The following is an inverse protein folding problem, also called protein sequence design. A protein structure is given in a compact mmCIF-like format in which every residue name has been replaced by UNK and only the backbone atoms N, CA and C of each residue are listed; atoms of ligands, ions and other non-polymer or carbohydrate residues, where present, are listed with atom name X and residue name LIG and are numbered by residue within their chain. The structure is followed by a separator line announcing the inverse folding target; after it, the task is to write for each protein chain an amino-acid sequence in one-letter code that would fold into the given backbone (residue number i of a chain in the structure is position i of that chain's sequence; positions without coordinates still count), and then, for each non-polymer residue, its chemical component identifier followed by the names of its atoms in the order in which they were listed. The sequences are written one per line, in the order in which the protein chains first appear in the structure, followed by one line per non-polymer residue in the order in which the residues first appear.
data_IF_965426994091
#
_entry.id   IF_965426994091
#
_cell.length_a   1.000
_cell.length_b   1.000
_cell.length_c   1.000
_cell.angle_alpha   90.00
_cell.angle_beta   90.00
_cell.angle_gamma   90.00
#
_symmetry.space_group_name_H-M   'P 1'
#
loop_
_entity.id
_entity.type
_entity.pdbx_description
1 polymer ?
#
# COMPACT_ATOMS: atom_id res chain seq x y z
N UNK A 1 8.06 -15.07 -11.26
CA UNK A 1 8.77 -14.15 -10.91
C UNK A 1 9.59 -13.31 -11.65
N UNK A 2 8.92 -12.35 -12.65
CA UNK A 2 9.13 -11.96 -13.80
C UNK A 2 10.64 -11.00 -13.26
N UNK A 3 11.08 -11.17 -14.60
CA UNK A 3 13.04 -10.28 -14.31
C UNK A 3 12.36 -8.87 -14.47
N UNK A 4 11.43 -8.16 -14.41
CA UNK A 4 11.19 -6.70 -14.18
C UNK A 4 10.82 -5.87 -13.20
N UNK A 5 10.13 -6.98 -12.17
CA UNK A 5 10.04 -7.01 -10.79
C UNK A 5 11.33 -7.15 -10.15
N UNK A 6 12.08 -8.36 -10.62
CA UNK A 6 13.86 -7.68 -10.00
C UNK A 6 14.62 -6.70 -9.86
N UNK A 7 14.65 -5.90 -11.39
CA UNK A 7 14.95 -4.62 -11.92
C UNK A 7 14.54 -3.49 -10.89
N UNK A 8 12.70 -3.38 -10.70
CA UNK A 8 12.17 -2.40 -10.35
C UNK A 8 11.93 -2.38 -8.85
N UNK A 9 12.35 -3.80 -7.85
CA UNK A 9 12.62 -4.01 -6.41
C UNK A 9 14.17 -3.69 -6.12
N UNK A 10 14.71 -3.59 -6.86
CA UNK A 10 15.99 -3.38 -6.78
C UNK A 10 16.62 -2.06 -7.07
N UNK A 11 16.23 -1.22 -7.80
CA UNK A 11 15.69 0.14 -8.19
C UNK A 11 15.27 1.05 -6.58
N UNK A 12 14.25 0.58 -6.15
CA UNK A 12 13.81 1.12 -4.96
C UNK A 12 14.21 1.09 -3.85
N UNK A 13 15.42 -0.59 -3.69
CA UNK A 13 16.11 -0.32 -2.60
C UNK A 13 17.07 0.20 -2.72
N UNK A 14 17.68 0.95 -3.90
CA UNK A 14 19.19 1.49 -4.14
C UNK A 14 18.50 2.85 -3.86
N UNK A 15 17.41 3.49 -3.81
CA UNK A 15 16.70 4.95 -3.46
C UNK A 15 16.16 4.75 -2.55
N UNK A 16 16.05 3.86 -1.51
CA UNK A 16 15.45 4.02 0.14
C UNK A 16 16.87 4.17 1.28
N UNK A 17 17.82 3.32 0.09
CA UNK A 17 19.14 3.00 0.86
C UNK A 17 19.64 4.59 0.61
N UNK A 18 19.86 4.94 -0.57
CA UNK A 18 20.36 6.31 -0.19
C UNK A 18 19.94 7.45 0.14
N UNK A 19 18.77 7.46 0.27
CA UNK A 19 17.89 8.13 0.72
C UNK A 19 17.50 8.76 2.21
N UNK A 20 18.23 7.22 2.70
CA UNK A 20 18.34 7.22 4.47
C UNK A 20 19.55 7.15 5.07
N UNK A 21 20.50 6.84 3.73
CA UNK A 21 22.44 7.47 3.97
C UNK A 21 22.30 9.36 3.86
N UNK A 22 21.84 9.50 3.43
CA UNK A 22 21.55 11.06 3.29
C UNK A 22 20.98 11.36 4.69
N UNK A 23 19.86 11.11 4.73
CA UNK A 23 18.90 11.33 5.92
C UNK A 23 19.74 11.36 7.61
N UNK A 24 20.83 10.17 7.23
CA UNK A 24 21.37 9.76 8.23
C UNK A 24 22.59 10.82 9.14
N UNK A 25 22.96 11.98 8.08
CA UNK A 25 23.68 12.86 8.06
C UNK A 25 23.02 13.95 8.46
N UNK A 26 22.07 13.83 9.03
CA UNK A 26 21.18 15.29 9.02
C UNK A 26 20.57 14.90 10.69
N UNK A 27 20.39 16.10 11.80
CA UNK A 27 19.86 15.77 12.96
C UNK A 27 18.51 14.55 12.95
N UNK A 28 18.04 13.91 13.93
CA UNK A 28 16.57 13.42 13.64
C UNK A 28 15.66 14.39 13.50
N UNK A 29 15.34 15.28 14.43
CA UNK A 29 14.55 16.18 14.11
C UNK A 29 14.42 16.80 12.80
N UNK A 30 15.12 16.33 12.11
CA UNK A 30 15.51 16.61 9.97
C UNK A 30 14.72 15.34 9.00
N UNK A 31 14.45 14.42 10.16
CA UNK A 31 14.16 13.11 9.03
C UNK A 31 12.97 13.40 8.28
N UNK A 32 13.19 13.00 7.43
CA UNK A 32 11.45 12.77 6.29
C UNK A 32 11.63 11.01 6.35
N UNK A 33 11.08 10.49 7.45
CA UNK A 33 10.57 8.82 7.03
C UNK A 33 9.87 8.46 6.16
N UNK A 34 8.77 9.39 5.58
CA UNK A 34 8.47 9.16 4.29
C UNK A 34 9.38 9.40 3.12
N UNK A 35 10.62 9.83 3.35
CA UNK A 35 11.39 10.15 2.01
C UNK A 35 12.16 8.64 1.68
N UNK A 36 12.61 7.98 3.11
CA UNK A 36 13.21 7.33 3.25
C UNK A 36 12.47 5.59 2.93
N UNK A 37 10.89 5.64 3.42
CA UNK A 37 10.47 4.75 3.26
C UNK A 37 8.68 4.74 2.35
N UNK A 38 8.09 3.69 2.04
CA UNK A 38 6.88 3.39 1.47
C UNK A 38 6.11 3.29 2.98
N UNK A 39 5.85 4.09 3.88
CA UNK A 39 4.64 3.55 5.03
C UNK A 39 3.25 3.30 4.30
N UNK A 40 2.97 2.22 5.05
CA UNK A 40 1.94 1.46 4.53
C UNK A 40 1.14 1.46 6.13
N UNK A 41 0.08 2.43 6.26
CA UNK A 41 -0.97 2.49 7.59
C UNK A 41 -2.07 1.57 6.74
N UNK A 42 -2.91 0.25 7.40
CA UNK A 42 -4.31 0.29 7.56
C UNK A 42 -4.93 0.76 8.98
N UNK A 43 -5.91 1.61 8.49
CA UNK A 43 -6.85 2.05 8.78
C UNK A 43 -8.22 1.11 9.07
N UNK A 44 -8.72 0.86 10.39
CA UNK A 44 -10.20 0.05 10.01
C UNK A 44 -10.95 0.88 9.89
N UNK A 45 -12.43 0.19 9.13
CA UNK A 45 -11.85 -1.08 8.79
C UNK A 45 -11.92 -1.60 7.31
N UNK A 46 -11.57 -0.70 6.49
CA UNK A 46 -11.21 -0.90 5.47
C UNK A 46 -10.39 -0.01 4.39
N UNK A 47 -9.95 0.78 5.08
CA UNK A 47 -8.68 1.98 4.48
C UNK A 47 -7.46 1.52 4.26
N UNK A 48 -6.53 1.31 3.11
CA UNK A 48 -5.04 1.57 3.10
C UNK A 48 -4.51 2.80 3.00
N UNK A 49 -3.82 3.23 3.36
CA UNK A 49 -3.76 4.82 4.11
C UNK A 49 -2.07 4.59 3.57
N UNK A 50 -1.30 5.05 1.91
CA UNK A 50 -0.26 5.71 1.97
C UNK A 50 0.69 6.65 1.77
N UNK A 51 0.92 7.39 2.88
CA UNK A 51 1.41 9.29 2.32
C UNK A 51 2.79 8.77 1.79
N UNK A 52 2.82 9.77 0.49
CA UNK A 52 4.06 10.21 0.18
C UNK A 52 4.51 11.88 0.20
N UNK A 53 5.46 12.12 -0.33
CA UNK A 53 5.79 13.28 -0.47
C UNK A 53 5.29 14.29 -1.53
N UNK A 54 4.19 14.14 -2.12
CA UNK A 54 3.57 14.51 -2.90
C UNK A 54 2.38 14.88 -1.74
N UNK A 55 1.81 14.03 -1.11
CA UNK A 55 0.65 13.60 -0.58
C UNK A 55 -0.02 12.74 -0.07
N UNK A 56 -1.15 12.01 -0.66
CA UNK A 56 -1.32 10.77 0.00
C UNK A 56 -2.18 9.71 -0.66
N UNK A 57 -1.67 8.07 -0.69
CA UNK A 57 -2.98 7.24 -1.57
C UNK A 57 -4.06 6.94 -0.76
N UNK A 58 -4.99 6.60 -1.16
CA UNK A 58 -5.91 5.92 -0.36
C UNK A 58 -6.78 4.82 -1.17
N UNK A 59 -6.36 3.68 -0.84
CA UNK A 59 -7.49 2.69 -1.14
C UNK A 59 -8.31 2.27 -0.31
N UNK A 60 -9.62 2.45 -0.57
CA UNK A 60 -10.91 1.79 -0.01
C UNK A 60 -11.61 0.41 -0.62
N UNK A 61 -11.58 -0.43 0.47
CA UNK A 61 -12.23 -1.65 0.31
C UNK A 61 -13.61 -1.97 1.13
N UNK A 62 -14.39 -2.19 -0.23
CA UNK A 62 -15.85 -2.21 0.33
C UNK A 62 -16.42 -3.81 -0.72
N UNK A 63 -17.34 -4.30 0.02
CA UNK A 63 -18.28 -5.92 -0.43
C UNK A 63 -18.86 -5.25 -1.51
N UNK A 64 -19.18 -6.10 -2.66
CA UNK A 64 -19.64 -6.11 -3.66
C UNK A 64 -20.70 -7.40 -4.02
N UNK A 65 -22.25 -6.50 -4.66
CA UNK A 65 -22.91 -7.64 -4.72
C UNK A 65 -23.55 -7.98 -3.20
N UNK A 66 -23.33 -7.84 -2.41
CA UNK A 66 -23.38 -8.41 -0.92
C UNK A 66 -23.24 -9.83 -0.85
N UNK A 67 -21.71 -10.20 -1.10
CA UNK A 67 -21.19 -11.55 -1.57
C UNK A 67 -20.10 -11.59 -0.72
N UNK A 68 -19.66 -12.38 0.46
CA UNK A 68 -18.50 -12.32 1.13
C UNK A 68 -17.50 -12.11 -0.45
N UNK A 69 -17.65 -13.30 -1.20
CA UNK A 69 -16.60 -13.16 -2.28
C UNK A 69 -16.24 -12.24 -3.32
N UNK A 70 -16.80 -11.15 -3.32
CA UNK A 70 -16.40 -10.56 -3.84
C UNK A 70 -16.36 -8.87 -3.77
N UNK A 71 -15.19 -7.79 -4.13
CA UNK A 71 -15.03 -6.80 -3.57
C UNK A 71 -15.04 -5.83 -4.33
N UNK A 72 -14.75 -4.62 -4.23
CA UNK A 72 -14.37 -3.72 -4.92
C UNK A 72 -13.53 -2.38 -4.53
N UNK A 73 -12.21 -2.03 -5.02
CA UNK A 73 -11.42 -0.89 -4.53
C UNK A 73 -11.65 0.72 -5.03
N UNK A 74 -11.94 1.14 -3.88
CA UNK A 74 -11.69 2.51 -4.73
C UNK A 74 -10.61 3.19 -4.06
N UNK A 75 -9.59 3.86 -5.56
CA UNK A 75 -8.51 4.32 -5.59
C UNK A 75 -8.53 6.00 -5.67
N UNK A 76 -7.71 6.53 -4.47
CA UNK A 76 -8.22 7.89 -4.26
C UNK A 76 -6.47 8.57 -4.17
N UNK A 77 -6.40 9.51 -5.21
CA UNK A 77 -4.66 10.39 -4.69
C UNK A 77 -5.54 11.23 -4.10
N UNK A 78 -4.66 12.25 -2.74
CA UNK A 78 -4.87 13.38 -2.82
C UNK A 78 -3.37 14.25 -2.22
N UNK A 79 -3.60 15.24 -3.24
CA UNK A 79 -2.38 16.23 -3.40
C UNK A 79 -2.12 17.46 -2.47
N UNK A 80 -0.79 17.92 -1.67
CA UNK A 80 -0.76 18.94 -0.80
C UNK A 80 -0.99 19.76 -2.25
N UNK A 81 -1.09 21.14 -1.44
CA UNK A 81 -1.52 22.47 -1.67
C UNK A 81 -0.40 22.97 -2.37
N UNK A 82 0.93 22.80 -2.32
CA UNK A 82 2.05 23.59 -2.64
C UNK A 82 2.42 22.48 -4.19
N UNK A 83 2.33 21.00 -4.19
CA UNK A 83 2.01 20.41 -5.47
C UNK A 83 1.05 20.91 -6.49
N UNK A 84 -0.09 20.85 -6.13
CA UNK A 84 -1.44 21.52 -7.17
C UNK A 84 -1.19 23.25 -7.50
N UNK A 85 -0.36 23.84 -6.81
CA UNK A 85 0.14 25.02 -7.22
C UNK A 85 1.22 24.87 -8.18
N UNK A 86 2.31 23.81 -8.36
CA UNK A 86 3.46 23.89 -9.02
C UNK A 86 2.95 22.98 -10.73
N UNK A 87 2.09 22.19 -10.22
CA UNK A 87 1.37 21.67 -11.31
C UNK A 87 0.47 22.74 -11.72
N UNK A 88 0.15 23.66 -11.63
CA UNK A 88 -1.13 24.97 -12.68
C UNK A 88 0.19 26.04 -12.84
N UNK A 89 1.65 25.92 -12.70
CA UNK A 89 2.51 26.79 -12.99
C UNK A 89 3.10 25.82 -14.28
N UNK A 90 3.31 24.66 -13.87
CA UNK A 90 3.98 23.92 -15.13
C UNK A 90 2.86 23.68 -16.35
N UNK A 91 1.51 23.98 -16.26
CA UNK A 91 0.42 24.33 -17.47
C UNK A 91 0.66 25.14 -18.01
N UNK A 92 0.91 26.40 -17.86
CA UNK A 92 1.32 27.89 -17.97
C UNK A 92 2.56 27.67 -19.34
N UNK A 93 3.22 26.74 -18.96
CA UNK A 93 4.44 26.35 -19.84
C UNK A 93 4.04 25.03 -21.12
N UNK A 94 2.88 24.49 -21.27
CA UNK A 94 2.38 24.05 -22.14
C UNK A 94 2.32 22.84 -21.78
N UNK A 95 2.68 22.51 -20.31
CA UNK A 95 3.32 21.04 -20.04
C UNK A 95 1.28 20.58 -19.09
N UNK A 96 0.82 19.34 -19.55
CA UNK A 96 -0.21 18.99 -19.18
C UNK A 96 0.37 18.23 -17.48
N UNK A 97 0.06 18.96 -17.03
CA UNK A 97 0.52 18.26 -15.15
C UNK A 97 -0.61 17.41 -14.83
N UNK A 98 -1.61 17.35 -14.89
CA UNK A 98 -2.63 16.34 -15.13
C UNK A 98 -2.30 15.21 -15.84
N UNK A 99 -1.95 14.95 -17.17
CA UNK A 99 -1.53 13.97 -17.69
C UNK A 99 -0.23 13.34 -16.79
N UNK A 100 0.67 14.16 -16.17
CA UNK A 100 2.09 13.76 -15.81
C UNK A 100 1.35 12.81 -14.58
N UNK A 101 0.43 13.42 -14.01
CA UNK A 101 0.09 12.96 -12.60
C UNK A 101 -1.19 11.19 -12.90
N UNK A 102 -1.03 11.22 -14.03
CA UNK A 102 -1.86 9.78 -14.51
C UNK A 102 -1.21 9.31 -14.69
N UNK A 103 0.03 9.35 -15.39
CA UNK A 103 0.76 8.84 -15.87
C UNK A 103 1.74 8.57 -15.16
N UNK A 104 2.25 9.09 -13.69
CA UNK A 104 2.94 8.74 -12.64
C UNK A 104 1.80 7.22 -11.63
N UNK A 105 1.07 7.69 -11.10
CA UNK A 105 0.49 7.23 -10.88
C UNK A 105 -0.83 5.56 -11.07
N UNK A 106 -1.40 6.20 -12.93
CA UNK A 106 -1.80 5.50 -13.31
C UNK A 106 -0.75 3.98 -13.38
N UNK A 107 0.25 4.03 -13.37
CA UNK A 107 1.79 3.23 -13.43
C UNK A 107 1.55 2.12 -12.25
N UNK A 108 0.95 2.94 -11.39
CA UNK A 108 1.59 2.49 -10.12
C UNK A 108 -0.11 1.48 -9.20
N UNK A 109 -0.88 2.36 -9.98
CA UNK A 109 -2.96 1.27 -10.00
C UNK A 109 -2.37 0.31 -10.85
N UNK A 110 -1.48 0.43 -11.75
CA UNK A 110 -2.14 -1.15 -12.83
C UNK A 110 -1.11 -1.87 -12.14
N UNK A 111 0.39 -1.81 -11.52
CA UNK A 111 0.88 -2.81 -10.58
C UNK A 111 0.08 -3.37 -9.74
N UNK A 112 -0.56 -2.69 -9.15
CA UNK A 112 -1.77 -3.12 -7.97
C UNK A 112 -2.77 -3.94 -8.62
N UNK A 113 -3.32 -3.90 -9.50
CA UNK A 113 -4.45 -4.50 -10.52
C UNK A 113 -3.72 -5.53 -10.82
N UNK A 114 -2.34 -5.69 -11.43
CA UNK A 114 -2.34 -6.78 -12.28
C UNK A 114 -1.49 -8.27 -11.25
N UNK A 115 -0.97 -7.71 -10.40
CA UNK A 115 0.08 -8.14 -9.67
C UNK A 115 -0.90 -8.73 -8.45
N UNK A 116 -0.97 -7.53 -7.49
CA UNK A 116 -1.37 -8.18 -6.38
C UNK A 116 -2.87 -8.31 -6.43
N UNK A 117 -3.79 -7.88 -6.95
CA UNK A 117 -5.00 -8.36 -7.09
C UNK A 117 -5.34 -9.96 -7.71
N UNK A 118 -4.53 -9.70 -8.02
CA UNK A 118 -4.09 -11.35 -9.22
C UNK A 118 -3.91 -12.20 -8.21
N UNK A 119 -2.93 -12.08 -7.42
CA UNK A 119 -2.18 -13.03 -6.43
C UNK A 119 -2.99 -13.10 -5.01
N UNK A 120 -4.03 -12.25 -4.82
CA UNK A 120 -5.52 -11.99 -4.14
C UNK A 120 -6.54 -12.90 -4.46
N UNK A 121 -6.82 -12.84 -5.65
CA UNK A 121 -7.78 -13.73 -6.06
C UNK A 121 -7.57 -14.84 -6.08
N UNK A 122 -6.28 -15.32 -6.83
CA UNK A 122 -5.63 -17.08 -6.53
C UNK A 122 -5.57 -17.74 -4.71
N UNK A 123 -5.15 -16.62 -4.36
CA UNK A 123 -5.34 -16.98 -2.96
C UNK A 123 -6.57 -17.27 -2.21
N UNK A 124 -7.98 -16.35 -2.67
CA UNK A 124 -8.78 -16.49 -2.38
C UNK A 124 -9.18 -18.17 -2.73
N UNK A 125 -8.88 -18.25 -3.88
CA UNK A 125 -9.91 -19.76 -4.87
C UNK A 125 -8.41 -20.94 -4.08
N UNK A 126 -7.48 -20.47 -3.36
CA UNK A 126 -7.18 -21.89 -2.35
C UNK A 126 -7.41 -21.85 -1.21
N UNK A 127 -8.14 -20.84 -0.88
CA UNK A 127 -8.60 -20.86 0.83
C UNK A 127 -9.55 -21.56 0.65
N UNK A 128 -10.51 -21.34 0.14
CA UNK A 128 -11.98 -21.71 -0.89
C UNK A 128 -11.85 -23.25 -0.92
N UNK A 129 -10.98 -23.99 -1.58
CA UNK A 129 -10.82 -25.16 -1.88
C UNK A 129 -11.12 -26.24 -0.96
N UNK A 130 -10.80 -25.48 0.46
CA UNK A 130 -11.04 -26.42 1.82
C UNK A 130 -9.57 -27.06 1.78
N UNK A 131 -8.68 -27.23 0.80
CA UNK A 131 -6.85 -27.52 1.25
C UNK A 131 -6.20 -27.15 2.34
N UNK A 132 -6.69 -25.97 2.45
CA UNK A 132 -5.92 -25.19 3.37
C UNK A 132 -6.53 -25.03 4.78
N UNK A 133 -6.18 -25.42 6.10
CA UNK A 133 -7.45 -25.76 7.27
C UNK A 133 -6.21 -24.32 8.03
N UNK A 134 -5.33 -23.91 7.70
CA UNK A 134 -4.93 -22.62 8.37
C UNK A 134 -3.51 -22.16 7.64
N UNK A 135 -3.38 -20.79 8.01
CA UNK A 135 -2.51 -19.60 7.99
C UNK A 135 -1.70 -19.65 8.88
N UNK A 136 -0.58 -19.47 8.45
CA UNK A 136 0.71 -18.90 9.20
C UNK A 136 1.57 -17.57 8.87
N UNK A 137 1.58 -16.70 9.76
CA UNK A 137 2.06 -15.40 9.82
C UNK A 137 3.30 -15.61 10.43
N UNK A 138 4.38 -15.12 9.61
CA UNK A 138 5.82 -14.74 9.99
C UNK A 138 5.75 -13.55 11.44
N UNK A 139 7.17 -14.28 12.25
CA UNK A 139 7.05 -13.56 13.32
C UNK A 139 7.72 -11.71 13.10
N UNK A 140 8.15 -11.67 11.78
CA UNK A 140 7.73 -9.83 11.28
C UNK A 140 6.93 -9.53 11.01
N UNK A 141 5.75 -10.10 11.14
CA UNK A 141 3.94 -10.05 10.62
C UNK A 141 2.93 -9.38 11.75
N UNK A 142 3.66 -8.70 13.24
CA UNK A 142 2.66 -8.96 14.04
C UNK A 142 1.65 -7.67 13.31
N UNK A 143 1.48 -6.96 12.69
CA UNK A 143 0.54 -5.93 11.99
C UNK A 143 -0.33 -6.71 11.24
N UNK A 144 -0.41 -7.88 10.64
CA UNK A 144 -1.03 -8.90 9.99
C UNK A 144 -1.98 -9.57 11.29
N UNK A 145 -1.44 -9.68 12.66
CA UNK A 145 -1.86 -10.24 13.52
C UNK A 145 -2.78 -9.29 14.27
N UNK A 146 -2.38 -8.28 14.20
CA UNK A 146 -3.32 -7.23 15.00
C UNK A 146 -4.31 -6.79 14.10
N UNK A 147 -4.72 -6.92 12.72
CA UNK A 147 -5.31 -6.45 11.62
C UNK A 147 -6.28 -7.76 11.89
N UNK A 148 -6.18 -8.87 12.37
CA UNK A 148 -6.90 -9.92 12.20
C UNK A 148 -7.60 -10.04 13.71
N UNK A 149 -7.45 -9.33 15.04
CA UNK A 149 -7.96 -9.64 16.22
C UNK A 149 -8.42 -8.30 15.79
N UNK A 150 -7.86 -6.89 15.48
CA UNK A 150 -9.48 -6.09 15.52
C UNK A 150 -10.66 -6.60 15.03
N UNK A 151 -10.51 -6.83 13.46
CA UNK A 151 -11.67 -7.41 12.94
C UNK A 151 -12.39 -8.53 14.05
N UNK A 152 -12.03 -9.62 14.23
CA UNK A 152 -12.20 -10.66 15.23
C UNK A 152 -12.92 -9.69 16.46
N UNK A 153 -12.62 -9.23 16.98
CA UNK A 153 -12.86 -7.75 18.84
C UNK A 153 -14.50 -7.72 17.98
N UNK A 154 -14.11 -7.07 16.66
CA UNK A 154 -15.56 -6.05 16.51
C UNK A 154 -16.77 -7.12 15.86
N UNK A 155 -16.20 -8.60 15.54
CA UNK A 155 -17.43 -9.80 15.43
C UNK A 155 -17.71 -10.22 16.20
N UNK A 156 -17.12 -9.51 17.78
CA UNK A 156 -17.34 -10.86 19.10
C UNK A 156 -16.97 -11.90 19.41
N UNK A 157 -15.29 -12.21 18.40
CA UNK A 157 -14.92 -13.64 18.19
C UNK A 157 -13.82 -13.59 19.22
N UNK A 158 -13.34 -14.72 19.58
CA UNK A 158 -12.24 -14.81 20.31
C UNK A 158 -10.92 -14.25 19.63
N UNK A 159 -9.57 -14.01 19.90
CA UNK A 159 -8.43 -13.51 19.68
C UNK A 159 -7.45 -14.57 19.17
N UNK A 160 -6.79 -14.69 18.25
CA UNK A 160 -6.08 -15.63 17.40
C UNK A 160 -4.90 -15.35 18.78
N UNK A 161 -4.63 -16.96 19.21
CA UNK A 161 -3.40 -16.91 19.85
C UNK A 161 -2.24 -16.21 18.97
N UNK A 162 -1.19 -15.80 20.21
CA UNK A 162 0.01 -15.97 20.05
C UNK A 162 0.93 -17.17 20.09
N UNK A 163 1.16 -17.60 19.40
CA UNK A 163 1.92 -18.74 19.90
C UNK A 163 3.62 -18.47 19.82
N UNK A 164 3.67 -18.19 21.47
CA UNK A 164 5.14 -18.32 21.29
C UNK A 164 6.35 -19.04 20.73
N UNK A 165 7.03 -19.20 19.97
CA UNK A 165 8.05 -20.00 19.69
C UNK A 165 9.36 -19.93 20.24
#
# INVERSE_FOLDING_TARGET
MCIRDSFQRNGRLILCKRTIDEMRKLPESEWDICAGSLPVYYLFPNIIFMPTQEGAFLVKEYPAENSPHKSYSKISFYFYPHVLKQLKELEKTGIDGKQLLEDQYGGFASVIRDEDYVAAASSHKGLRSGNIDYLTFGKNEPALHHYHNTYREALGMQSLPLEEA
#
